data_IF_765275443645
#
_entry.id   IF_765275443645
#
_cell.length_a   1.000
_cell.length_b   1.000
_cell.length_c   1.000
_cell.angle_alpha   90.00
_cell.angle_beta   90.00
_cell.angle_gamma   90.00
#
_symmetry.space_group_name_H-M   'P 1'
#
loop_
_entity.id
_entity.type
_entity.pdbx_description
1 polymer ?
#
# COMPACT_ATOMS: atom_id res chain seq x y z
N UNK A 1 5.93 -2.34 19.12
CA UNK A 1 5.48 -1.06 18.20
C UNK A 1 6.82 0.09 18.62
N UNK A 2 7.51 -0.08 19.27
CA UNK A 2 8.54 1.26 19.62
C UNK A 2 9.84 0.54 19.29
N UNK A 3 9.88 -0.30 18.56
CA UNK A 3 11.01 -0.90 18.53
C UNK A 3 12.09 0.22 17.16
N UNK A 4 11.03 0.74 16.37
CA UNK A 4 11.85 1.92 15.13
C UNK A 4 11.37 2.96 15.86
N UNK A 5 12.18 3.78 15.24
CA UNK A 5 12.08 5.34 15.18
C UNK A 5 10.41 5.71 14.36
N UNK A 6 9.33 6.21 14.86
CA UNK A 6 8.42 6.77 13.99
C UNK A 6 8.31 8.39 13.73
N UNK A 7 8.40 8.63 12.82
CA UNK A 7 8.17 10.19 12.24
C UNK A 7 7.03 10.54 12.07
N UNK A 8 6.51 12.01 11.47
CA UNK A 8 5.84 13.06 10.63
C UNK A 8 6.73 13.95 10.15
N UNK A 9 5.88 13.90 9.39
CA UNK A 9 5.98 14.96 8.28
C UNK A 9 4.89 15.65 7.57
N UNK A 10 4.92 17.37 6.88
CA UNK A 10 3.29 17.45 6.29
C UNK A 10 3.96 17.60 4.90
N UNK A 11 2.87 17.07 4.37
CA UNK A 11 2.87 17.32 2.56
C UNK A 11 1.37 17.26 2.25
N UNK A 12 1.44 18.78 1.24
CA UNK A 12 0.46 18.87 1.08
C UNK A 12 -0.64 19.33 1.65
N UNK A 13 -0.92 19.82 3.15
CA UNK A 13 -1.34 20.46 4.17
C UNK A 13 -1.90 18.83 4.52
N UNK A 14 -1.28 17.49 4.69
CA UNK A 14 -1.70 16.48 5.30
C UNK A 14 -0.87 16.12 6.47
N UNK A 15 -0.77 15.77 6.95
CA UNK A 15 0.40 15.13 7.96
C UNK A 15 0.57 13.83 8.08
N UNK A 16 1.82 13.29 7.75
CA UNK A 16 1.80 11.84 7.32
C UNK A 16 2.76 11.29 8.69
N UNK A 17 2.03 9.95 9.21
CA UNK A 17 3.28 9.22 9.80
C UNK A 17 3.73 8.33 9.05
N UNK A 18 5.05 8.10 9.38
CA UNK A 18 5.84 6.33 9.14
C UNK A 18 6.64 6.39 9.80
N UNK A 19 7.06 4.81 9.89
CA UNK A 19 8.20 4.43 10.41
C UNK A 19 9.18 4.49 9.20
N UNK A 20 10.73 4.44 9.66
CA UNK A 20 11.98 4.66 8.69
C UNK A 20 13.03 3.73 9.39
N UNK A 21 13.21 2.91 8.58
CA UNK A 21 14.26 1.80 9.11
C UNK A 21 15.30 1.50 8.28
N UNK A 22 16.25 2.73 8.71
CA UNK A 22 17.41 3.15 7.92
C UNK A 22 18.49 1.45 7.69
N UNK A 23 18.55 1.61 7.13
CA UNK A 23 20.18 0.60 6.82
C UNK A 23 21.12 1.18 6.95
N UNK A 24 22.20 0.60 7.74
CA UNK A 24 23.81 1.00 8.27
C UNK A 24 24.87 0.50 6.46
N UNK A 25 24.24 0.04 5.65
CA UNK A 25 24.50 0.22 4.32
C UNK A 25 24.59 0.61 3.30
N UNK A 26 26.29 1.50 3.21
CA UNK A 26 25.55 2.31 1.87
C UNK A 26 25.30 2.00 0.28
N UNK A 27 24.44 0.79 0.16
CA UNK A 27 24.42 0.19 -1.09
C UNK A 27 22.79 0.05 -0.71
N UNK A 28 22.12 0.54 0.04
CA UNK A 28 20.93 -0.19 0.32
C UNK A 28 19.82 0.66 -0.42
N UNK A 29 18.56 0.15 -0.95
CA UNK A 29 17.85 0.07 -1.88
C UNK A 29 17.08 1.09 -0.92
N UNK A 30 16.02 2.25 -1.69
CA UNK A 30 15.12 2.77 -1.10
C UNK A 30 13.56 1.81 -1.13
N UNK A 31 12.70 1.73 -0.23
CA UNK A 31 11.74 1.03 -0.37
C UNK A 31 10.67 1.34 0.79
N UNK A 32 9.45 1.80 -0.49
CA UNK A 32 8.88 2.48 0.11
C UNK A 32 7.69 0.67 0.16
N UNK A 33 6.80 0.59 1.46
CA UNK A 33 5.82 -0.46 1.90
C UNK A 33 4.78 0.42 2.35
N UNK A 34 3.34 -0.74 1.34
CA UNK A 34 2.37 0.20 1.47
C UNK A 34 1.16 -0.60 1.47
N UNK A 35 0.43 -0.48 2.96
CA UNK A 35 -0.50 -1.16 3.46
C UNK A 35 -1.77 -1.03 2.56
N UNK A 36 -2.84 -1.59 3.47
CA UNK A 36 -4.34 -1.72 2.75
C UNK A 36 -5.17 -1.56 3.91
N UNK A 37 -6.72 -2.31 3.63
CA UNK A 37 -7.64 -1.94 4.59
C UNK A 37 -8.22 -3.44 5.05
N UNK A 38 -8.23 -3.74 5.98
CA UNK A 38 -7.85 -2.79 7.42
C UNK A 38 -6.82 -2.71 8.03
N UNK A 39 -6.00 -2.80 7.51
CA UNK A 39 -4.49 -3.00 8.00
C UNK A 39 -3.99 -1.89 8.03
N UNK A 40 -2.69 -1.45 8.67
CA UNK A 40 -1.89 -0.25 9.10
C UNK A 40 -0.22 -1.05 8.70
N UNK A 41 0.58 0.00 8.92
CA UNK A 41 1.67 0.69 8.79
C UNK A 41 2.12 -1.08 10.06
N UNK A 42 1.75 -1.71 10.66
CA UNK A 42 2.40 -2.62 11.65
C UNK A 42 2.14 -3.62 11.01
N UNK A 43 1.53 -3.94 10.21
CA UNK A 43 1.43 -5.53 9.66
C UNK A 43 2.97 -5.89 8.87
N UNK A 44 3.96 -4.38 8.65
CA UNK A 44 5.17 -5.02 7.97
C UNK A 44 6.23 -5.15 9.15
N UNK A 45 6.17 -4.87 10.49
CA UNK A 45 6.71 -5.00 11.79
C UNK A 45 7.49 -6.12 11.88
N UNK A 46 7.61 -6.82 11.24
CA UNK A 46 8.24 -8.97 11.54
C UNK A 46 8.88 -8.39 9.79
N UNK A 47 8.59 -7.56 8.92
CA UNK A 47 9.61 -7.58 8.11
C UNK A 47 10.70 -6.33 7.77
N UNK A 48 10.38 -5.25 8.55
CA UNK A 48 11.00 -3.73 8.20
C UNK A 48 12.58 -4.30 8.55
N UNK A 49 12.93 -4.35 10.09
CA UNK A 49 14.43 -4.96 10.25
C UNK A 49 15.26 -5.82 9.52
N UNK A 50 14.35 -7.06 9.18
CA UNK A 50 15.50 -8.02 8.16
C UNK A 50 15.36 -7.55 7.41
N UNK A 51 14.69 -6.76 6.59
CA UNK A 51 15.22 -6.10 5.44
C UNK A 51 16.10 -5.22 5.09
N UNK A 52 15.79 -4.15 6.35
CA UNK A 52 17.22 -2.83 6.29
C UNK A 52 18.29 -3.60 7.08
N UNK A 53 18.62 -4.77 7.88
CA UNK A 53 19.46 -5.48 8.65
C UNK A 53 19.16 -7.02 8.00
N UNK A 54 19.96 -6.95 7.08
CA UNK A 54 20.23 -8.73 6.83
C UNK A 54 21.29 -9.47 7.11
N UNK A 55 20.90 -10.52 7.80
CA UNK A 55 22.02 -11.08 8.77
C UNK A 55 23.09 -11.44 7.50
N UNK A 56 22.70 -12.18 6.55
CA UNK A 56 23.56 -12.45 5.32
C UNK A 56 23.89 -10.92 4.64
N UNK A 57 25.36 -10.73 4.42
CA UNK A 57 26.08 -9.54 3.78
C UNK A 57 25.67 -10.18 2.28
N UNK A 58 25.22 -11.37 1.56
CA UNK A 58 25.12 -11.09 0.37
C UNK A 58 23.40 -10.76 -0.05
N UNK A 59 22.65 -10.87 0.86
CA UNK A 59 21.54 -10.23 0.27
C UNK A 59 21.69 -8.73 0.16
N UNK A 60 20.40 -8.32 -0.47
CA UNK A 60 20.26 -6.76 -0.48
C UNK A 60 19.78 -6.45 0.93
N UNK A 61 20.34 -5.13 0.69
CA UNK A 61 19.69 -4.40 1.68
C UNK A 61 18.31 -2.81 1.84
N UNK A 62 17.81 -2.53 2.33
CA UNK A 62 16.99 -1.60 2.38
C UNK A 62 16.47 -0.53 2.87
N UNK A 63 16.89 0.81 2.50
CA UNK A 63 16.07 1.87 3.40
C UNK A 63 14.33 1.80 3.15
N UNK A 64 14.10 1.17 4.40
CA UNK A 64 12.34 1.21 4.50
C UNK A 64 11.95 1.80 4.89
N UNK A 65 10.67 2.24 4.16
CA UNK A 65 10.01 3.79 4.90
C UNK A 65 8.51 2.49 4.74
N UNK A 66 7.63 2.85 5.66
CA UNK A 66 6.57 2.10 5.82
C UNK A 66 5.44 3.59 6.31
N UNK A 67 4.82 4.28 5.45
CA UNK A 67 3.78 5.03 5.83
C UNK A 67 2.59 4.81 6.41
N UNK A 68 1.57 5.30 7.41
CA UNK A 68 0.41 5.07 7.29
C UNK A 68 -0.48 6.08 6.18
N UNK A 69 -1.38 5.66 5.62
CA UNK A 69 -2.21 5.97 4.52
C UNK A 69 -2.62 6.93 5.24
N UNK A 70 -2.85 8.26 4.70
CA UNK A 70 -4.42 9.35 5.04
C UNK A 70 -5.35 8.75 5.79
N UNK A 71 -5.52 8.95 7.02
CA UNK A 71 -7.26 8.90 7.47
C UNK A 71 -6.59 7.28 8.04
N UNK A 72 -5.47 6.78 8.43
CA UNK A 72 -5.21 5.32 9.18
C UNK A 72 -4.06 5.55 9.95
N UNK A 73 -4.02 5.10 10.78
CA UNK A 73 -3.48 5.16 12.61
C UNK A 73 -2.95 6.11 13.34
N UNK A 74 -1.58 6.92 12.66
CA UNK A 74 -1.22 8.01 13.04
C UNK A 74 -0.99 9.23 12.22
N UNK A 75 -1.33 9.14 10.62
CA UNK A 75 -1.74 10.20 9.80
C UNK A 75 -3.02 10.67 9.90
N UNK A 76 -2.89 11.85 9.31
CA UNK A 76 -4.33 12.77 9.06
C UNK A 76 -5.02 12.50 8.54
N UNK A 77 -6.15 12.70 8.58
CA UNK A 77 -7.53 12.51 7.24
C UNK A 77 -6.87 13.11 6.09
N UNK A 78 -7.18 12.75 4.88
CA UNK A 78 -7.41 13.59 3.62
C UNK A 78 -7.92 14.82 3.75
N UNK A 79 -7.26 15.85 3.41
CA UNK A 79 -7.62 17.64 3.21
C UNK A 79 -8.55 18.47 2.77
N UNK A 80 -9.50 17.32 2.32
CA UNK A 80 -10.35 17.24 1.24
C UNK A 80 -11.59 16.25 0.76
N UNK A 81 -12.53 16.83 0.38
CA UNK A 81 -13.38 15.62 -0.09
C UNK A 81 -13.11 15.01 -1.70
N UNK A 82 -13.32 14.17 -1.98
CA UNK A 82 -12.94 13.30 -3.05
C UNK A 82 -11.26 13.09 -3.69
N UNK A 83 -10.69 13.06 -2.13
CA UNK A 83 -9.28 12.23 -2.34
C UNK A 83 -9.37 11.09 -2.90
N UNK A 84 -8.13 10.51 -3.46
CA UNK A 84 -8.21 9.43 -4.06
C UNK A 84 -7.26 8.35 -3.66
N UNK A 85 -7.03 7.26 -4.27
CA UNK A 85 -5.51 6.48 -3.97
C UNK A 85 -4.39 7.21 -5.29
N UNK A 86 -4.71 7.92 -6.21
CA UNK A 86 -3.80 8.77 -6.73
C UNK A 86 -3.28 9.27 -6.24
N UNK A 87 -4.41 10.88 -5.62
CA UNK A 87 -3.38 11.96 -5.03
C UNK A 87 -2.61 11.04 -3.26
N UNK A 88 -2.95 10.65 -3.01
CA UNK A 88 -2.11 9.84 -1.78
C UNK A 88 -0.53 8.98 -2.42
N UNK A 89 -1.06 8.15 -3.94
CA UNK A 89 0.52 7.81 -4.94
C UNK A 89 1.07 9.21 -4.92
N UNK A 90 0.96 10.38 -5.25
CA UNK A 90 1.48 11.50 -5.51
C UNK A 90 2.62 11.85 -3.96
N UNK A 91 2.02 11.92 -3.02
CA UNK A 91 2.12 12.24 -1.43
C UNK A 91 2.93 11.59 -1.13
N UNK A 92 3.26 10.09 -1.32
CA UNK A 92 4.02 9.49 -1.23
C UNK A 92 5.19 9.76 -1.95
N UNK A 93 5.23 9.92 -3.36
CA UNK A 93 6.49 9.71 -4.37
C UNK A 93 6.90 11.37 -3.66
N UNK A 94 6.41 11.93 -3.37
CA UNK A 94 6.58 13.29 -2.41
C UNK A 94 7.46 13.31 -0.99
N UNK A 95 6.95 12.20 -0.14
CA UNK A 95 7.52 11.59 1.06
C UNK A 95 8.77 10.88 0.35
N UNK A 96 8.84 10.17 -0.07
CA UNK A 96 10.36 9.57 -0.97
C UNK A 96 11.42 10.51 -1.02
N UNK A 97 10.97 11.74 -1.69
CA UNK A 97 11.70 12.67 -2.26
C UNK A 97 12.03 13.49 -1.39
N UNK A 98 11.28 13.82 -0.23
CA UNK A 98 11.93 14.33 0.90
C UNK A 98 12.55 13.86 1.72
N UNK A 99 12.81 12.22 2.04
CA UNK A 99 13.70 11.67 2.64
C UNK A 99 14.54 11.44 1.81
N UNK A 100 15.17 12.53 1.07
CA UNK A 100 16.12 12.12 0.05
C UNK A 100 16.46 10.98 -1.10
N UNK A 101 15.42 10.06 -1.14
CA UNK A 101 15.49 8.94 -2.05
C UNK A 101 14.75 9.63 -3.69
N UNK A 102 15.56 9.89 -4.37
CA UNK A 102 14.71 10.64 -6.31
C UNK A 102 14.85 8.73 -6.40
N UNK A 103 14.93 7.94 -6.32
CA UNK A 103 14.48 6.61 -6.76
C UNK A 103 14.52 5.74 -6.06
N UNK A 104 13.22 5.07 -5.70
CA UNK A 104 12.79 3.71 -4.86
C UNK A 104 11.93 2.65 -5.71
N UNK A 105 12.16 1.62 -4.70
CA UNK A 105 10.91 1.00 -5.10
C UNK A 105 9.77 1.05 -4.16
N UNK A 106 8.96 -0.36 -4.52
CA UNK A 106 7.55 -0.10 -3.62
C UNK A 106 7.47 -1.65 -3.61
N UNK A 107 6.71 -1.76 -2.57
CA UNK A 107 6.05 -3.05 -2.31
C UNK A 107 4.56 -2.73 -1.80
N UNK A 108 3.63 -3.21 -2.49
CA UNK A 108 2.25 -2.67 -2.17
C UNK A 108 1.26 -4.13 -1.95
N UNK A 109 0.20 -4.19 -1.56
CA UNK A 109 -1.44 -4.95 -1.25
C UNK A 109 -2.25 -4.62 -0.73
N UNK A 110 -3.47 -5.11 -1.27
CA UNK A 110 -4.86 -4.43 -1.13
C UNK A 110 -4.99 -3.06 -1.92
N UNK A 111 -5.48 -1.79 -1.04
CA UNK A 111 -5.40 -0.56 -0.94
C UNK A 111 -4.21 0.22 -1.76
N UNK A 112 -3.29 -0.03 -0.97
CA UNK A 112 -1.40 -0.10 -1.37
C UNK A 112 -1.54 -0.47 -3.43
N UNK A 113 -2.41 -1.64 -3.92
CA UNK A 113 -2.36 -2.14 -5.40
C UNK A 113 -2.46 -0.97 -6.12
N UNK A 114 -3.60 -0.64 -5.73
CA UNK A 114 -3.88 1.12 -6.70
C UNK A 114 -2.92 1.69 -6.83
N UNK A 115 -2.19 2.47 -5.62
CA UNK A 115 -1.44 3.24 -4.90
C UNK A 115 0.33 2.93 -5.86
N UNK A 116 0.89 1.45 -5.81
CA UNK A 116 1.70 1.21 -6.59
C UNK A 116 1.49 0.98 -7.95
N UNK A 117 0.49 0.55 -8.54
CA UNK A 117 0.08 0.89 -10.02
C UNK A 117 0.53 2.82 -10.56
N UNK A 118 -0.02 3.61 -9.92
CA UNK A 118 -0.25 4.64 -10.45
C UNK A 118 1.35 5.57 -10.04
N UNK A 119 1.89 4.55 -9.06
CA UNK A 119 3.04 5.12 -8.94
C UNK A 119 4.22 4.72 -10.16
N UNK A 120 4.07 3.29 -10.26
CA UNK A 120 4.77 2.81 -11.60
C UNK A 120 4.18 2.68 -12.78
N UNK A 121 3.28 3.80 -12.98
CA UNK A 121 2.65 4.35 -14.22
C UNK A 121 3.14 5.40 -14.59
N UNK A 122 2.74 6.51 -13.71
CA UNK A 122 3.10 7.70 -13.51
C UNK A 122 4.35 8.49 -13.09
N UNK A 123 5.54 7.78 -12.09
CA UNK A 123 6.17 8.18 -11.26
C UNK A 123 7.16 7.37 -11.48
N UNK A 124 7.55 6.98 -12.91
CA UNK A 124 8.30 6.37 -13.69
C UNK A 124 10.07 6.70 -13.53
N UNK A 125 10.17 7.97 -13.25
CA UNK A 125 11.58 8.20 -12.86
C UNK A 125 11.78 8.07 -11.43
N UNK A 126 11.20 7.80 -10.83
CA UNK A 126 11.29 7.92 -9.07
C UNK A 126 11.33 6.68 -8.78
N UNK A 127 9.93 6.37 -8.95
CA UNK A 127 9.22 4.44 -9.23
C UNK A 127 10.14 4.00 -10.32
N UNK A 128 10.91 3.07 -9.37
CA UNK A 128 12.47 1.70 -10.83
C UNK A 128 11.23 0.74 -10.42
N UNK A 129 10.61 0.23 -9.36
CA UNK A 129 10.39 -0.88 -9.45
C UNK A 129 8.63 -1.48 -8.41
N UNK A 130 7.96 -1.73 -8.60
CA UNK A 130 6.56 -2.48 -7.77
C UNK A 130 6.86 -3.49 -8.04
N UNK A 131 6.25 -3.80 -6.25
CA UNK A 131 6.26 -5.30 -6.16
C UNK A 131 5.06 -6.05 -5.77
N UNK A 132 3.57 -6.47 -6.43
CA UNK A 132 2.65 -6.38 -5.84
C UNK A 132 2.26 -8.09 -5.41
N UNK A 133 2.03 -7.70 -4.14
CA UNK A 133 1.40 -9.20 -3.43
C UNK A 133 0.17 -9.26 -3.71
N UNK A 134 -0.67 -8.70 -3.83
CA UNK A 134 -2.58 -8.58 -4.47
C UNK A 134 -2.11 -8.34 -5.74
N UNK A 135 -2.87 -8.47 -6.92
CA UNK A 135 -3.35 -8.15 -8.23
C UNK A 135 -4.28 -8.60 -8.81
N UNK A 136 -5.35 -7.74 -8.52
CA UNK A 136 -6.54 -8.76 -9.12
C UNK A 136 -6.71 -7.43 -10.33
N UNK A 137 -6.52 -8.41 -11.41
CA UNK A 137 -6.64 -8.20 -12.94
C UNK A 137 -7.84 -8.71 -13.04
N UNK A 138 -9.31 -8.20 -14.21
CA UNK A 138 -10.12 -8.55 -14.83
C UNK A 138 -9.37 -9.47 -15.90
N UNK A 139 -9.94 -10.63 -16.34
CA UNK A 139 -9.52 -10.98 -17.44
C UNK A 139 -9.70 -10.83 -18.82
N UNK A 140 -9.07 -10.66 -19.45
CA UNK A 140 -8.89 -10.04 -20.93
C UNK A 140 -10.74 -10.72 -21.84
N UNK A 141 -10.92 -9.60 -22.32
CA UNK A 141 -12.28 -9.89 -22.86
C UNK A 141 -12.11 -10.29 -24.77
N UNK A 142 -12.66 -11.60 -25.20
CA UNK A 142 -12.35 -11.89 -26.24
C UNK A 142 -11.16 -12.62 -26.45
N UNK A 143 -10.59 -13.43 -25.62
CA UNK A 143 -9.10 -14.64 -25.93
C UNK A 143 -9.95 -15.66 -25.77
N UNK A 144 -9.25 -16.87 -25.88
CA UNK A 144 -9.92 -17.78 -25.83
C UNK A 144 -8.81 -18.92 -24.70
N UNK A 145 -9.31 -19.11 -23.45
CA UNK A 145 -8.32 -19.36 -22.41
C UNK A 145 -8.57 -20.78 -22.77
N UNK A 146 -7.06 -21.15 -21.71
CA UNK A 146 -6.90 -22.55 -21.43
C UNK A 146 -7.90 -23.51 -20.65
N UNK A 147 -7.91 -24.74 -20.34
CA UNK A 147 -8.43 -25.06 -19.62
C UNK A 147 -8.03 -24.69 -18.42
N UNK A 148 -6.88 -24.89 -17.97
CA UNK A 148 -6.78 -23.98 -16.46
C UNK A 148 -6.77 -23.19 -15.96
N UNK A 149 -6.65 -22.11 -17.30
CA UNK A 149 -7.36 -20.58 -16.83
C UNK A 149 -8.93 -20.44 -16.61
N UNK A 150 -9.51 -21.62 -17.30
CA UNK A 150 -10.87 -21.74 -17.60
C UNK A 150 -11.33 -22.20 -15.48
N UNK A 151 -10.75 -23.24 -15.01
CA UNK A 151 -10.64 -23.67 -13.92
C UNK A 151 -10.44 -22.66 -12.81
N UNK A 152 -9.37 -21.56 -12.90
CA UNK A 152 -8.73 -20.64 -12.03
C UNK A 152 -9.92 -19.87 -12.02
N UNK A 153 -10.72 -19.24 -13.24
CA UNK A 153 -11.32 -18.49 -13.21
C UNK A 153 -12.85 -19.06 -12.62
N UNK A 154 -13.11 -20.47 -12.64
CA UNK A 154 -14.72 -20.77 -11.64
C UNK A 154 -14.14 -20.73 -10.61
N UNK A 155 -13.10 -21.31 -9.84
CA UNK A 155 -12.61 -20.90 -8.49
C UNK A 155 -12.76 -18.89 -7.90
N UNK A 156 -12.64 -18.08 -8.81
CA UNK A 156 -12.44 -17.02 -8.75
C UNK A 156 -13.86 -16.42 -8.72
N UNK A 157 -14.74 -16.96 -9.76
CA UNK A 157 -15.90 -16.83 -9.50
C UNK A 157 -16.84 -17.22 -8.52
N UNK A 158 -16.49 -18.81 -8.32
CA UNK A 158 -17.18 -18.96 -6.62
C UNK A 158 -16.75 -18.54 -5.54
N UNK A 159 -15.68 -17.70 -5.21
CA UNK A 159 -14.94 -17.03 -4.18
C UNK A 159 -15.97 -15.44 -4.16
N UNK A 160 -15.85 -14.97 -4.82
CA UNK A 160 -16.88 -13.97 -5.48
C UNK A 160 -17.86 -13.90 -5.04
N UNK A 161 -18.51 -15.16 -5.18
CA UNK A 161 -19.93 -15.19 -4.93
C UNK A 161 -20.22 -15.40 -3.59
N UNK A 162 -19.42 -16.73 -2.92
CA UNK A 162 -19.73 -17.48 -1.89
C UNK A 162 -18.72 -17.01 -0.86
N UNK A 163 -17.40 -16.17 -0.86
CA UNK A 163 -16.83 -16.38 0.12
C UNK A 163 -16.09 -15.03 0.16
N UNK A 164 -16.77 -13.56 -0.23
CA UNK A 164 -16.60 -12.11 -0.19
C UNK A 164 -17.70 -11.83 0.59
N UNK A 165 -18.05 -12.21 1.49
CA UNK A 165 -18.94 -11.95 2.85
C UNK A 165 -18.63 -10.16 3.33
N UNK A 166 -17.41 -10.16 3.52
CA UNK A 166 -16.49 -9.06 4.26
C UNK A 166 -17.14 -8.00 3.20
N UNK A 167 -16.83 -8.03 1.59
CA UNK A 167 -16.86 -6.74 0.76
C UNK A 167 -18.29 -6.65 0.39
N UNK A 168 -19.19 -7.84 0.53
CA UNK A 168 -20.56 -7.51 0.55
C UNK A 168 -21.26 -6.96 2.02
N UNK A 169 -20.70 -7.15 3.02
CA UNK A 169 -21.04 -6.24 4.01
C UNK A 169 -20.76 -4.92 4.12
N UNK A 170 -19.31 -4.86 3.16
CA UNK A 170 -19.20 -3.03 3.06
C UNK A 170 -20.19 -2.38 2.09
N UNK A 171 -20.90 -3.43 1.01
CA UNK A 171 -21.41 -2.49 -0.19
C UNK A 171 -23.09 -2.35 0.24
N UNK A 172 -23.54 -3.69 1.16
CA UNK A 172 -24.58 -3.69 1.52
C UNK A 172 -25.40 -2.74 2.82
N UNK A 173 -24.28 -1.67 3.37
CA UNK A 173 -24.48 -1.20 4.70
C UNK A 173 -25.07 -1.91 5.78
N UNK A 174 -25.23 -3.14 6.18
CA UNK A 174 -25.57 -3.85 7.10
C UNK A 174 -24.64 -3.43 8.31
N UNK A 175 -22.86 -3.72 8.20
CA UNK A 175 -22.09 -4.72 9.31
C UNK A 175 -21.64 -3.06 9.55
N UNK A 176 -21.60 -2.25 8.80
CA UNK A 176 -21.00 -0.83 9.09
C UNK A 176 -21.19 0.16 9.41
N UNK A 177 -22.22 0.01 9.72
CA UNK A 177 -22.64 1.39 10.89
C UNK A 177 -22.67 1.15 12.85
N UNK A 178 -21.60 0.12 12.65
CA UNK A 178 -20.91 0.31 13.95
C UNK A 178 -19.72 0.75 14.17
N UNK A 179 -18.95 0.65 12.69
CA UNK A 179 -17.34 0.50 12.46
C UNK A 179 -17.42 2.14 11.90
N UNK A 180 -16.66 3.44 13.06
CA UNK A 180 -16.76 4.66 12.71
C UNK A 180 -15.83 4.94 10.79
N UNK A 181 -15.92 4.01 9.88
CA UNK A 181 -15.02 4.66 9.20
C UNK A 181 -16.03 4.56 7.79
N UNK A 182 -17.09 4.27 7.76
CA UNK A 182 -18.07 4.65 6.77
C UNK A 182 -19.06 6.13 6.79
N UNK A 183 -18.85 6.90 7.94
CA UNK A 183 -18.88 8.25 7.84
C UNK A 183 -18.59 9.35 7.40
N UNK A 184 -17.20 9.08 6.72
CA UNK A 184 -16.32 9.50 5.75
C UNK A 184 -16.74 9.59 4.62
N UNK A 185 -17.32 8.34 4.04
CA UNK A 185 -17.61 8.18 2.71
C UNK A 185 -19.24 9.15 2.51
N UNK A 186 -19.52 10.21 3.64
CA UNK A 186 -20.93 10.37 3.86
C UNK A 186 -21.03 11.49 3.84
N UNK A 187 -19.60 11.88 4.39
CA UNK A 187 -19.66 13.44 4.74
C UNK A 187 -19.30 14.77 3.16
N UNK A 188 -19.73 13.67 2.04
CA UNK A 188 -19.85 14.63 0.92
C UNK A 188 -21.19 14.19 0.15
#
# INVERSE_FOLDING_TARGET
MNSQPHFHTTLDNVKIHFVHARSPRPDAIPLIMVHGWPGSFYEFSQVWNPLSHPTDPSQPAFHVVVPSLPGFAFSDWPPRAGWTLQDTAGLFDKLMKRLGYQRYMIQTGDWGHWIGRELGSKYTESCKLVHFNFAPSPLPEGVEYTKREKEVQSRVDDWLENHMGYAVCMRTRVCLRASCHLEILRAN
#
